data_IF_175924382149
#
_entry.id   IF_175924382149
#
_cell.length_a   1.000
_cell.length_b   1.000
_cell.length_c   1.000
_cell.angle_alpha   90.00
_cell.angle_beta   90.00
_cell.angle_gamma   90.00
#
_symmetry.space_group_name_H-M   'P 1'
#
loop_
_entity.id
_entity.type
_entity.pdbx_description
1 polymer ?
#
# COMPACT_ATOMS: atom_id res chain seq x y z
N UNK A 1 28.94 -18.35 5.84
CA UNK A 1 27.70 -17.99 5.10
C UNK A 1 27.46 -18.72 3.74
N UNK A 2 28.48 -18.40 3.12
CA UNK A 2 28.03 -18.79 1.63
C UNK A 2 27.99 -20.34 1.38
N UNK A 3 28.75 -21.28 2.09
CA UNK A 3 28.64 -22.74 2.80
C UNK A 3 27.20 -22.93 2.77
N UNK A 4 26.53 -22.67 3.54
CA UNK A 4 25.00 -22.82 3.91
C UNK A 4 24.04 -23.09 2.53
N UNK A 5 24.50 -21.57 1.69
CA UNK A 5 23.57 -21.47 0.50
C UNK A 5 23.69 -22.14 -0.29
N UNK A 6 25.61 -23.00 -0.51
CA UNK A 6 25.87 -23.94 -1.73
C UNK A 6 25.11 -25.21 -1.05
N UNK A 7 25.38 -25.49 0.26
CA UNK A 7 24.82 -26.86 0.69
C UNK A 7 23.61 -27.42 0.51
N UNK A 8 22.50 -26.53 0.39
CA UNK A 8 20.90 -26.64 0.31
C UNK A 8 20.12 -25.72 -0.73
N UNK A 9 20.58 -26.34 -1.99
CA UNK A 9 20.25 -25.65 -3.03
C UNK A 9 18.27 -26.58 -3.05
N UNK A 10 18.12 -27.61 -2.61
CA UNK A 10 16.88 -28.46 -2.58
C UNK A 10 16.41 -27.26 -1.74
N UNK A 11 16.74 -27.10 -0.62
CA UNK A 11 15.89 -26.51 0.27
C UNK A 11 15.00 -25.18 -0.02
N UNK A 12 16.75 -24.57 -0.58
CA UNK A 12 15.70 -23.04 -1.63
C UNK A 12 14.91 -23.08 -2.66
N UNK A 13 14.99 -24.22 -3.64
CA UNK A 13 13.96 -24.40 -4.53
C UNK A 13 12.89 -25.26 -4.01
N UNK A 14 12.58 -25.76 -2.79
CA UNK A 14 11.49 -26.17 -2.09
C UNK A 14 10.63 -25.17 -1.54
N UNK A 15 11.21 -23.95 -0.66
CA UNK A 15 10.64 -22.99 -0.34
C UNK A 15 10.53 -21.78 -1.25
N UNK A 16 11.19 -21.81 -2.89
CA UNK A 16 10.56 -20.75 -3.71
C UNK A 16 9.90 -21.36 -4.23
N UNK A 17 9.58 -22.77 -4.73
CA UNK A 17 8.22 -23.85 -4.88
C UNK A 17 7.37 -23.15 -4.00
N UNK A 18 7.13 -23.63 -2.85
CA UNK A 18 6.14 -23.19 -1.60
C UNK A 18 5.54 -21.80 -1.63
N UNK A 19 6.62 -20.82 -1.80
CA UNK A 19 6.14 -19.76 -1.95
C UNK A 19 5.44 -19.11 -3.09
N UNK A 20 6.19 -19.60 -4.02
CA UNK A 20 5.00 -19.05 -5.13
C UNK A 20 3.67 -19.39 -5.07
N UNK A 21 3.26 -20.71 -5.17
CA UNK A 21 2.23 -21.25 -4.57
C UNK A 21 1.51 -20.66 -3.95
N UNK A 22 2.00 -20.27 -2.40
CA UNK A 22 1.37 -19.01 -1.52
C UNK A 22 1.05 -17.90 -1.50
N UNK A 23 1.85 -17.57 -2.54
CA UNK A 23 2.03 -15.45 -3.79
C UNK A 23 0.31 -15.94 -4.18
N UNK A 24 0.44 -16.88 -5.17
CA UNK A 24 -0.70 -17.20 -6.31
C UNK A 24 -2.17 -17.79 -5.51
N UNK A 25 -2.04 -18.31 -4.26
CA UNK A 25 -2.92 -18.35 -3.64
C UNK A 25 -3.58 -17.40 -3.07
N UNK A 26 -2.67 -16.40 -2.43
CA UNK A 26 -3.12 -15.08 -2.03
C UNK A 26 -3.17 -14.03 -2.95
N UNK A 27 -2.72 -14.01 -4.00
CA UNK A 27 -3.13 -12.93 -4.73
C UNK A 27 -4.56 -13.29 -5.14
N UNK A 28 -4.83 -14.67 -5.70
CA UNK A 28 -6.21 -15.09 -5.94
C UNK A 28 -7.32 -14.84 -5.00
N UNK A 29 -7.16 -15.00 -3.99
CA UNK A 29 -7.85 -14.76 -3.16
C UNK A 29 -8.50 -13.37 -2.52
N UNK A 30 -7.16 -12.55 -2.70
CA UNK A 30 -7.46 -10.69 -3.00
C UNK A 30 -7.90 -10.26 -4.22
N UNK A 31 -7.88 -10.89 -4.96
CA UNK A 31 -8.16 -10.74 -6.50
C UNK A 31 -9.99 -11.00 -6.10
N UNK A 32 -10.78 -11.96 -5.86
CA UNK A 32 -12.00 -12.58 -5.45
C UNK A 32 -12.63 -11.67 -4.16
N UNK A 33 -11.55 -11.10 -3.21
CA UNK A 33 -12.12 -10.26 -2.46
C UNK A 33 -12.36 -8.81 -3.20
N UNK A 34 -11.73 -8.57 -3.81
CA UNK A 34 -11.67 -7.34 -4.20
C UNK A 34 -12.82 -7.40 -5.32
N UNK A 35 -13.15 -8.29 -6.21
CA UNK A 35 -14.09 -8.53 -7.09
C UNK A 35 -15.57 -8.55 -6.23
N UNK A 36 -15.85 -9.33 -4.94
CA UNK A 36 -16.69 -9.13 -4.05
C UNK A 36 -17.20 -7.73 -3.19
N UNK A 37 -16.11 -7.40 -3.08
CA UNK A 37 -16.27 -6.25 -1.82
C UNK A 37 -15.64 -4.82 -3.13
N UNK A 38 -15.93 -5.17 -4.02
CA UNK A 38 -15.37 -3.78 -5.18
C UNK A 38 -15.65 -2.30 -4.49
N UNK A 39 -16.76 -2.50 -4.64
CA UNK A 39 -17.72 -1.11 -4.43
C UNK A 39 -17.72 -0.48 -2.75
N UNK A 40 -17.49 -1.48 -2.41
CA UNK A 40 -17.24 -1.01 -0.82
C UNK A 40 -15.78 -0.52 -0.42
N UNK A 41 -14.75 -1.21 -1.35
CA UNK A 41 -13.37 -0.92 -1.26
C UNK A 41 -13.67 0.53 -1.74
N UNK A 42 -13.55 0.35 -2.78
CA UNK A 42 -13.49 1.78 -3.78
C UNK A 42 -14.00 3.12 -3.18
N UNK A 43 -15.58 2.58 -2.55
CA UNK A 43 -15.92 3.80 -1.34
C UNK A 43 -15.05 4.64 -0.61
N UNK A 44 -14.96 3.57 0.11
CA UNK A 44 -13.68 3.50 1.64
C UNK A 44 -12.39 4.07 0.92
N UNK A 45 -12.05 3.82 0.02
CA UNK A 45 -11.02 4.50 -0.36
C UNK A 45 -10.74 5.94 -1.35
N UNK A 46 -11.86 5.73 -1.75
CA UNK A 46 -12.08 7.19 -2.03
C UNK A 46 -12.36 8.83 -1.30
N UNK A 47 -12.24 8.43 0.13
CA UNK A 47 -12.35 9.09 1.49
C UNK A 47 -11.32 9.50 1.40
N UNK A 48 -10.32 9.33 1.73
CA UNK A 48 -8.81 9.85 1.96
C UNK A 48 -8.11 10.83 0.95
N UNK A 49 -8.38 9.92 -0.53
CA UNK A 49 -8.13 10.37 -1.61
C UNK A 49 -8.60 11.92 -1.85
N UNK A 50 -10.16 12.12 -1.46
CA UNK A 50 -10.94 13.01 -1.34
C UNK A 50 -10.46 14.20 -0.73
N UNK A 51 -9.64 13.48 0.56
CA UNK A 51 -9.55 14.56 1.51
C UNK A 51 -8.30 15.21 1.32
N UNK A 52 -6.86 14.58 0.78
CA UNK A 52 -5.76 14.84 0.36
C UNK A 52 -6.10 15.99 -0.93
N UNK A 53 -6.96 15.48 -1.75
CA UNK A 53 -6.66 16.53 -2.98
C UNK A 53 -7.94 17.97 -2.52
N UNK A 54 -8.89 17.66 -1.73
CA UNK A 54 -9.55 18.82 -0.57
C UNK A 54 -8.47 19.79 -0.70
N UNK A 55 -7.64 19.34 0.62
CA UNK A 55 -6.37 19.72 0.84
C UNK A 55 -5.50 20.61 0.23
N UNK A 56 -4.93 19.88 -0.85
CA UNK A 56 -3.72 20.63 -1.93
C UNK A 56 -4.86 21.37 -2.79
N UNK A 57 -5.79 21.58 -2.99
CA UNK A 57 -7.10 21.94 -3.46
C UNK A 57 -7.14 23.93 -2.60
N UNK A 58 -7.06 23.64 -1.06
CA UNK A 58 -6.86 24.75 -0.25
C UNK A 58 -5.69 25.51 -0.48
N UNK A 59 -4.65 24.78 -0.80
CA UNK A 59 -3.33 25.24 -1.01
C UNK A 59 -2.80 25.89 -2.07
N UNK A 60 -3.31 25.24 -3.05
CA UNK A 60 -3.11 26.08 -4.39
C UNK A 60 -3.97 27.36 -4.61
N UNK A 61 -5.29 27.29 -3.64
CA UNK A 61 -5.63 28.85 -3.74
C UNK A 61 -5.37 29.63 -3.00
N UNK A 62 -4.60 29.42 -1.83
CA UNK A 62 -3.54 30.21 -1.08
C UNK A 62 -2.40 30.27 -1.96
N UNK A 63 -1.81 29.76 -3.33
CA UNK A 63 -0.39 29.83 -3.82
C UNK A 63 0.56 29.17 -3.17
N UNK A 64 0.25 28.38 -1.85
CA UNK A 64 1.21 28.03 -1.81
C UNK A 64 1.60 26.39 -2.57
N UNK A 65 0.65 25.84 -3.32
CA UNK A 65 1.19 24.94 -3.81
C UNK A 65 0.61 24.89 -5.30
N UNK A 66 1.87 24.39 -6.45
CA UNK A 66 0.94 23.98 -7.50
C UNK A 66 0.29 23.15 -7.82
N UNK A 67 -0.26 23.16 -9.48
CA UNK A 67 -0.70 21.88 -10.31
C UNK A 67 -0.56 20.79 -9.47
N UNK A 68 -1.24 19.41 -8.76
CA UNK A 68 -0.84 18.19 -8.68
C UNK A 68 -0.03 17.66 -10.12
N UNK A 69 0.94 16.87 -10.13
CA UNK A 69 1.79 16.11 -10.70
C UNK A 69 1.88 14.68 -10.40
N UNK A 70 1.84 14.60 -8.92
CA UNK A 70 2.12 13.43 -8.50
C UNK A 70 1.36 12.86 -7.61
N UNK A 71 0.99 11.09 -7.59
CA UNK A 71 -0.15 10.75 -6.20
C UNK A 71 0.84 9.89 -5.91
N UNK A 72 1.52 9.71 -4.32
CA UNK A 72 2.29 9.01 -4.19
C UNK A 72 1.86 8.32 -3.08
N UNK A 73 1.77 6.68 -3.06
CA UNK A 73 1.20 5.89 -2.01
C UNK A 73 2.16 4.99 -1.82
N UNK A 74 2.48 5.49 -0.19
CA UNK A 74 3.87 4.54 0.67
C UNK A 74 2.88 3.47 1.66
N UNK A 75 3.64 2.42 2.03
CA UNK A 75 3.23 1.87 2.60
C UNK A 75 3.36 2.24 4.24
N UNK A 76 3.34 2.25 5.22
CA UNK A 76 3.80 2.59 6.92
C UNK A 76 4.08 1.83 7.49
N UNK A 77 5.68 1.31 7.66
CA UNK A 77 5.82 0.69 8.36
C UNK A 77 5.83 -0.05 9.62
N UNK A 78 5.51 0.76 10.54
CA UNK A 78 5.08 1.31 12.29
C UNK A 78 3.75 0.30 12.20
N UNK A 79 2.93 0.84 10.58
CA UNK A 79 1.75 -0.31 10.80
C UNK A 79 1.75 -1.45 10.85
N UNK A 80 2.62 -2.25 10.21
CA UNK A 80 2.83 -3.99 10.36
C UNK A 80 3.21 -4.04 11.60
N UNK A 81 4.00 -3.49 12.39
CA UNK A 81 4.21 -3.50 13.76
C UNK A 81 3.18 -3.85 14.66
N UNK A 82 2.02 -3.32 14.48
CA UNK A 82 0.97 -3.08 15.01
C UNK A 82 -0.37 -4.12 14.61
N UNK A 83 0.16 -4.96 13.58
CA UNK A 83 -0.71 -5.40 12.42
C UNK A 83 -1.83 -5.12 11.98
N UNK A 84 -1.68 -3.83 11.31
CA UNK A 84 -2.82 -2.95 10.67
C UNK A 84 -1.92 -2.63 9.26
N UNK A 85 -2.31 -2.73 8.22
CA UNK A 85 -1.71 -2.13 6.98
C UNK A 85 -2.58 -0.90 6.62
N UNK A 86 -1.42 -0.08 6.82
CA UNK A 86 -1.77 1.40 6.63
C UNK A 86 -0.95 2.34 5.42
N UNK A 87 -1.91 2.54 4.19
CA UNK A 87 -1.04 3.76 3.17
C UNK A 87 -1.27 4.47 3.11
N UNK A 88 -0.27 5.38 3.10
CA UNK A 88 -0.23 7.19 3.41
C UNK A 88 -0.20 7.37 1.78
N UNK A 89 -1.43 8.34 1.34
CA UNK A 89 -1.50 9.32 0.10
C UNK A 89 -0.75 10.72 0.30
N UNK A 90 0.07 10.56 -0.91
CA UNK A 90 0.52 12.14 -0.87
C UNK A 90 0.16 12.61 -1.92
N UNK A 91 -0.24 13.82 -1.96
CA UNK A 91 -0.23 14.85 -3.53
C UNK A 91 0.95 15.74 -3.38
N UNK A 92 1.82 15.38 -4.51
CA UNK A 92 2.89 16.47 -4.93
C UNK A 92 2.86 16.87 -5.89
N UNK A 93 3.33 19.00 -6.28
CA UNK A 93 3.13 19.29 -7.54
C UNK A 93 4.79 19.29 -8.25
N UNK A 94 4.61 19.92 -8.88
CA UNK A 94 6.16 19.79 -9.75
C UNK A 94 7.31 20.02 -9.47
N UNK A 95 7.38 20.46 -8.44
CA UNK A 95 8.62 20.39 -7.52
C UNK A 95 8.82 18.54 -6.76
N UNK A 96 7.99 18.32 -6.74
CA UNK A 96 8.50 16.54 -5.94
C UNK A 96 8.70 16.93 -4.14
N UNK A 97 10.32 16.14 -4.25
CA UNK A 97 10.60 16.49 -2.83
C UNK A 97 11.10 18.11 -2.37
N UNK A 98 10.52 18.85 -3.53
CA UNK A 98 11.00 19.95 -2.72
C UNK A 98 9.36 20.60 -2.50
N UNK A 99 8.41 20.39 -2.97
CA UNK A 99 7.03 20.08 -2.29
C UNK A 99 7.16 20.06 -0.42
N UNK A 100 7.16 21.00 0.12
CA UNK A 100 7.11 21.38 1.50
C UNK A 100 5.71 21.15 1.99
N UNK A 101 4.54 21.40 1.40
CA UNK A 101 2.95 21.76 1.37
C UNK A 101 2.49 20.75 1.74
N UNK A 102 2.16 20.04 2.75
CA UNK A 102 1.44 18.72 2.96
C UNK A 102 0.14 18.30 2.37
N UNK A 103 -0.37 18.00 1.52
CA UNK A 103 -1.47 17.25 1.48
C UNK A 103 -1.58 16.05 1.12
N UNK A 104 -1.74 15.47 2.43
CA UNK A 104 -1.48 13.42 2.71
C UNK A 104 -2.93 13.20 3.05
N UNK A 105 -3.29 12.17 3.18
CA UNK A 105 -4.16 11.38 3.71
C UNK A 105 -3.46 10.02 4.04
N UNK A 106 -4.62 9.49 5.10
CA UNK A 106 -4.07 8.33 5.39
C UNK A 106 -5.10 7.30 5.08
N UNK A 107 -5.09 5.71 4.74
CA UNK A 107 -5.91 4.89 3.98
C UNK A 107 -5.85 3.36 4.76
N UNK A 108 -6.64 2.78 5.50
CA UNK A 108 -6.27 1.97 6.36
C UNK A 108 -6.56 0.27 5.88
N UNK A 109 -6.23 -0.56 5.13
CA UNK A 109 -6.62 -1.61 4.04
C UNK A 109 -6.60 -2.63 5.00
N UNK A 110 -8.45 -2.58 5.47
CA UNK A 110 -8.63 -3.75 6.54
C UNK A 110 -8.92 -4.85 6.05
N UNK A 111 -9.14 -4.49 4.60
CA UNK A 111 -9.62 -5.82 4.22
C UNK A 111 -8.52 -6.35 3.77
N UNK A 112 -7.42 -6.02 3.44
CA UNK A 112 -5.76 -6.87 3.35
C UNK A 112 -5.52 -7.61 4.65
N UNK A 113 -6.14 -6.85 5.51
CA UNK A 113 -5.21 -7.57 7.23
C UNK A 113 -6.03 -8.78 7.25
N UNK A 114 -7.31 -8.90 7.01
CA UNK A 114 -7.97 -10.52 7.26
C UNK A 114 -6.99 -11.16 6.58
N UNK A 115 -6.50 -10.82 5.65
CA UNK A 115 -5.74 -11.85 4.55
C UNK A 115 -4.54 -12.42 5.07
N UNK A 116 -3.86 -11.26 5.74
CA UNK A 116 -2.41 -11.60 6.39
C UNK A 116 -2.48 -12.29 7.58
N UNK A 117 -3.48 -12.23 8.32
CA UNK A 117 -3.66 -12.88 10.03
C UNK A 117 -4.33 -14.03 9.36
N UNK A 118 -4.93 -14.43 8.17
CA UNK A 118 -5.72 -15.79 8.09
C UNK A 118 -4.26 -16.79 7.09
N UNK A 119 -3.37 -15.80 6.46
CA UNK A 119 -2.37 -16.86 5.61
C UNK A 119 -0.93 -16.20 6.08
N UNK A 120 -0.93 -15.82 7.04
CA UNK A 120 0.28 -15.61 8.01
C UNK A 120 0.91 -15.99 9.30
N UNK A 121 -0.50 -16.51 9.82
CA UNK A 121 -0.47 -17.09 11.27
C UNK A 121 -0.35 -18.27 11.15
#
# INVERSE_FOLDING_TARGET
MEKIHQQRPEIIQFLQNNMEELFQNSCEKIQTELNINAEKIWNDFQNPINKCLNKAKELQHQNQKGSIQYLVFSIMQYGLCFDRIELRIDTLDDGFYLDMQEASAHYYADFLQDFFRKDLA
#
